data_IF_118859032226
#
_entry.id   IF_118859032226
#
_cell.length_a   1.000
_cell.length_b   1.000
_cell.length_c   1.000
_cell.angle_alpha   90.00
_cell.angle_beta   90.00
_cell.angle_gamma   90.00
#
_symmetry.space_group_name_H-M   'P 1'
#
loop_
_entity.id
_entity.type
_entity.pdbx_description
1 polymer ?
#
# COMPACT_ATOMS: atom_id res chain seq x y z
N UNK A 1 9.38 45.86 17.44
CA UNK A 1 9.48 45.47 16.07
C UNK A 1 9.15 46.96 15.21
N UNK A 2 9.94 47.10 14.42
CA UNK A 2 9.23 47.73 12.72
C UNK A 2 8.39 47.76 12.34
N UNK A 3 7.46 48.32 11.44
CA UNK A 3 6.10 47.26 10.70
C UNK A 3 6.80 46.51 9.57
N UNK A 4 8.00 46.89 9.28
CA UNK A 4 8.18 45.78 8.57
C UNK A 4 8.87 44.32 8.50
N UNK A 5 9.24 44.56 10.16
CA UNK A 5 9.61 42.87 11.23
C UNK A 5 8.17 41.99 11.48
N UNK A 6 7.15 42.92 11.64
CA UNK A 6 6.01 42.47 11.76
C UNK A 6 5.48 41.60 10.61
N UNK A 7 5.77 42.36 9.49
CA UNK A 7 4.83 42.16 8.17
C UNK A 7 6.12 40.78 7.95
N UNK A 8 7.47 40.54 8.10
CA UNK A 8 7.91 39.31 7.49
C UNK A 8 7.38 38.31 8.42
N UNK A 9 7.69 38.39 10.11
CA UNK A 9 6.90 37.20 10.71
C UNK A 9 5.14 36.65 10.28
N UNK A 10 4.52 37.86 9.67
CA UNK A 10 3.61 37.61 9.47
C UNK A 10 3.44 36.27 8.08
N UNK A 11 4.04 36.50 6.90
CA UNK A 11 4.21 36.04 6.00
C UNK A 11 5.25 34.58 6.16
N UNK A 12 6.46 34.33 7.10
CA UNK A 12 6.62 33.50 7.25
C UNK A 12 5.88 32.29 7.97
N UNK A 13 5.01 32.99 8.83
CA UNK A 13 3.80 31.96 9.86
C UNK A 13 2.85 31.46 8.85
N UNK A 14 2.36 32.13 7.55
CA UNK A 14 1.22 31.85 6.75
C UNK A 14 2.11 31.13 5.65
N UNK A 15 3.49 31.10 5.14
CA UNK A 15 4.19 30.04 4.53
C UNK A 15 4.14 28.47 5.36
N UNK A 16 4.31 29.06 6.77
CA UNK A 16 4.94 27.69 7.66
C UNK A 16 3.11 26.77 7.99
N UNK A 17 2.22 27.48 7.97
CA UNK A 17 0.98 27.11 7.70
C UNK A 17 0.82 26.52 6.88
N UNK A 18 0.72 26.86 5.57
CA UNK A 18 0.54 26.22 4.59
C UNK A 18 1.81 24.49 4.54
N UNK A 19 3.18 25.20 4.45
CA UNK A 19 4.25 23.84 4.36
C UNK A 19 3.29 23.01 5.27
N UNK A 20 3.20 22.55 6.63
CA UNK A 20 2.53 22.16 7.29
C UNK A 20 1.09 21.45 7.25
N UNK A 21 0.82 22.81 6.58
CA UNK A 21 -1.13 21.53 5.88
C UNK A 21 -0.69 20.68 4.88
N UNK A 22 0.07 20.98 4.07
CA UNK A 22 0.14 19.75 3.07
C UNK A 22 0.25 18.50 2.94
N UNK A 23 1.47 17.93 4.14
CA UNK A 23 1.33 17.12 4.48
C UNK A 23 0.22 16.54 5.45
N UNK A 24 -0.30 17.32 6.23
CA UNK A 24 -1.33 16.91 7.03
C UNK A 24 -2.50 16.62 6.50
N UNK A 25 -2.75 17.02 5.31
CA UNK A 25 -3.67 17.06 4.24
C UNK A 25 -3.66 15.55 3.84
N UNK A 26 -2.69 15.06 3.08
CA UNK A 26 -2.07 13.64 2.99
C UNK A 26 -2.23 12.84 3.88
N UNK A 27 -1.67 13.05 4.71
CA UNK A 27 -1.73 12.34 5.94
C UNK A 27 -3.87 11.58 6.00
N UNK A 28 -4.53 12.55 6.45
CA UNK A 28 -5.97 12.72 6.54
C UNK A 28 -6.22 11.74 5.22
N UNK A 29 -5.73 11.71 4.27
CA UNK A 29 -6.78 10.91 2.73
C UNK A 29 -6.24 9.72 3.18
N UNK A 30 -4.76 9.64 3.55
CA UNK A 30 -4.40 8.07 4.46
C UNK A 30 -4.99 7.33 5.48
N UNK A 31 -5.02 8.22 6.59
CA UNK A 31 -6.17 7.65 7.46
C UNK A 31 -7.71 7.22 7.05
N UNK A 32 -8.13 8.12 6.00
CA UNK A 32 -9.47 7.78 5.33
C UNK A 32 -9.46 6.86 4.64
N UNK A 33 -9.06 6.30 3.67
CA UNK A 33 -8.17 4.83 2.70
C UNK A 33 -8.13 3.86 3.81
N UNK A 34 -6.89 4.03 4.84
CA UNK A 34 -6.58 2.68 4.87
C UNK A 34 -7.04 2.40 6.71
N UNK A 35 -7.70 3.51 7.54
CA UNK A 35 -8.26 3.09 8.66
C UNK A 35 -7.39 2.97 9.12
N UNK A 36 -5.64 3.36 9.40
CA UNK A 36 -4.82 2.97 10.00
C UNK A 36 -4.89 3.62 11.29
N UNK A 37 -4.66 3.73 12.64
CA UNK A 37 -4.84 4.54 14.08
C UNK A 37 -3.86 5.43 13.68
N UNK A 38 -2.81 5.17 13.52
CA UNK A 38 -1.53 6.10 13.63
C UNK A 38 -1.84 7.64 13.00
N UNK A 39 -1.91 7.09 11.64
CA UNK A 39 -2.53 8.26 10.64
C UNK A 39 -2.98 9.14 11.55
N UNK A 40 -3.90 9.04 12.24
CA UNK A 40 -5.15 9.78 12.57
C UNK A 40 -4.46 10.48 13.78
N UNK A 41 -3.34 10.20 14.20
CA UNK A 41 -2.60 11.07 15.45
C UNK A 41 -1.45 11.41 15.16
N UNK A 42 -1.20 11.40 13.45
CA UNK A 42 -0.06 11.85 12.91
C UNK A 42 -0.25 13.27 12.55
N UNK A 43 -1.88 13.31 11.63
CA UNK A 43 -2.54 14.18 11.49
C UNK A 43 -3.18 15.68 12.70
N UNK A 44 -3.74 14.20 13.72
CA UNK A 44 -3.54 15.59 14.74
C UNK A 44 -2.52 16.60 15.18
N UNK A 45 -1.52 15.65 15.32
CA UNK A 45 0.44 16.22 15.66
C UNK A 45 0.64 17.70 14.58
N UNK A 46 -0.02 17.15 12.95
CA UNK A 46 0.11 18.39 12.48
C UNK A 46 -0.70 19.58 12.39
N UNK A 47 -1.99 19.02 12.61
CA UNK A 47 -3.08 20.28 13.11
C UNK A 47 -3.03 21.14 14.78
N UNK A 48 -2.34 20.31 15.71
CA UNK A 48 -1.39 21.10 16.80
C UNK A 48 -0.41 22.21 16.06
N UNK A 49 0.45 21.60 15.39
CA UNK A 49 1.46 22.12 14.62
C UNK A 49 1.26 23.56 13.82
N UNK A 50 0.17 23.38 13.44
CA UNK A 50 -0.53 25.01 12.60
C UNK A 50 -1.20 25.50 13.57
N UNK A 51 -1.92 25.22 14.88
CA UNK A 51 -2.32 26.01 16.07
C UNK A 51 -1.35 26.54 16.62
N UNK A 52 -0.37 26.36 16.52
CA UNK A 52 0.83 26.82 17.13
C UNK A 52 1.56 28.07 16.79
N UNK A 53 0.93 28.11 15.51
CA UNK A 53 1.18 29.50 14.42
C UNK A 53 0.20 30.69 15.37
N UNK A 54 -0.26 30.56 15.67
CA UNK A 54 -1.23 31.22 16.26
C UNK A 54 -0.64 32.32 17.33
N UNK A 55 -0.35 31.54 18.53
CA UNK A 55 0.36 32.11 19.69
C UNK A 55 1.81 32.46 19.31
N UNK A 56 2.61 31.87 18.81
CA UNK A 56 3.63 32.45 17.53
C UNK A 56 3.80 33.53 16.84
N UNK A 57 2.78 34.04 16.53
CA UNK A 57 2.37 35.51 16.23
C UNK A 57 2.34 36.10 17.14
N UNK A 58 1.36 35.88 17.90
CA UNK A 58 1.24 37.09 18.66
C UNK A 58 2.00 37.40 19.61
N UNK A 59 3.02 36.14 19.81
CA UNK A 59 4.59 36.85 20.53
C UNK A 59 5.20 37.72 19.93
N UNK A 60 4.98 37.65 18.30
CA UNK A 60 6.03 38.95 17.56
C UNK A 60 5.25 40.41 18.13
N UNK A 61 4.13 40.43 18.37
CA UNK A 61 3.52 41.55 19.10
C UNK A 61 4.03 41.90 20.23
N UNK A 62 3.80 40.87 21.14
CA UNK A 62 3.87 40.79 22.83
C UNK A 62 5.25 39.97 23.46
N UNK A 63 5.84 40.45 22.94
CA UNK A 63 7.57 39.37 23.44
C UNK A 63 7.58 39.18 24.63
N UNK A 64 7.16 39.91 25.64
CA UNK A 64 7.55 39.84 26.81
C UNK A 64 6.33 38.74 27.95
N UNK A 65 5.17 38.45 27.47
CA UNK A 65 4.37 37.96 27.60
C UNK A 65 4.71 36.32 27.76
N UNK A 66 4.87 35.80 28.97
CA UNK A 66 4.70 34.83 29.58
C UNK A 66 3.99 33.67 29.03
N UNK A 67 2.69 34.22 29.21
CA UNK A 67 1.36 33.33 28.77
C UNK A 67 1.19 32.78 27.49
N UNK A 68 1.65 33.67 26.33
CA UNK A 68 1.76 33.62 25.01
C UNK A 68 2.79 32.42 24.80
N UNK A 69 3.66 32.66 25.26
CA UNK A 69 5.03 32.11 25.47
C UNK A 69 4.82 30.45 26.03
N UNK A 70 3.97 30.16 27.02
CA UNK A 70 3.63 28.84 27.44
C UNK A 70 2.71 28.16 26.93
N UNK A 71 1.94 29.01 25.86
CA UNK A 71 0.58 28.50 25.00
C UNK A 71 1.64 27.60 23.78
N UNK A 72 2.87 28.72 23.34
CA UNK A 72 3.35 28.26 22.56
C UNK A 72 4.25 26.59 22.38
N UNK A 73 4.94 26.89 23.85
CA UNK A 73 5.74 25.86 24.30
C UNK A 73 4.70 24.66 24.41
N UNK A 74 3.57 24.61 25.04
CA UNK A 74 2.72 23.89 25.22
C UNK A 74 1.94 23.08 23.65
N UNK A 75 1.88 24.04 22.69
CA UNK A 75 1.58 23.29 21.81
C UNK A 75 2.72 22.82 20.70
N UNK A 76 3.55 23.39 20.65
CA UNK A 76 5.07 22.41 20.26
C UNK A 76 5.21 21.07 20.52
N UNK A 77 5.55 21.44 22.25
CA UNK A 77 5.56 20.12 22.64
C UNK A 77 4.19 18.94 22.51
N UNK A 78 2.80 19.05 22.88
CA UNK A 78 1.77 18.37 22.09
C UNK A 78 2.41 17.77 21.01
N UNK A 79 2.58 18.91 19.93
CA UNK A 79 2.37 18.70 18.63
C UNK A 79 3.67 17.10 18.56
N UNK A 80 4.59 17.67 19.26
CA UNK A 80 5.89 16.53 18.94
C UNK A 80 5.63 14.89 19.81
N UNK A 81 5.02 15.55 21.15
CA UNK A 81 4.16 13.93 21.61
C UNK A 81 2.99 13.39 21.14
N UNK A 82 2.38 13.78 20.35
CA UNK A 82 1.38 13.37 19.39
C UNK A 82 1.92 12.63 18.72
N UNK A 83 2.92 12.96 17.90
CA UNK A 83 3.62 12.47 16.45
C UNK A 83 4.34 11.14 17.01
N UNK A 84 4.92 11.33 18.23
CA UNK A 84 5.50 10.46 19.09
C UNK A 84 4.75 9.16 19.30
N UNK A 85 3.00 9.48 19.68
CA UNK A 85 2.17 8.27 19.85
C UNK A 85 1.51 8.26 18.74
N UNK A 86 1.60 8.71 17.74
CA UNK A 86 1.41 7.64 16.38
C UNK A 86 2.50 6.74 15.69
N UNK A 87 4.16 7.24 16.10
CA UNK A 87 4.85 6.07 15.73
C UNK A 87 4.94 4.84 16.76
N UNK A 88 4.67 4.95 18.13
CA UNK A 88 4.17 3.79 19.03
C UNK A 88 3.16 3.25 18.51
N UNK A 89 2.27 3.72 17.66
CA UNK A 89 0.94 3.14 17.02
C UNK A 89 1.29 2.25 16.10
N UNK A 90 2.49 2.37 15.14
CA UNK A 90 2.33 1.57 14.10
C UNK A 90 1.99 0.64 13.91
N UNK A 91 2.68 -0.73 15.13
CA UNK A 91 2.26 -1.54 15.29
C UNK A 91 1.18 -2.22 16.29
N UNK A 92 0.75 -1.12 16.74
CA UNK A 92 -0.87 -1.67 17.32
C UNK A 92 -0.98 -0.63 18.15
N UNK A 93 -1.86 -1.31 19.62
CA UNK A 93 -2.68 -0.52 21.01
C UNK A 93 -1.23 -0.03 21.85
N UNK A 94 -1.18 1.03 22.38
CA UNK A 94 0.09 1.12 23.33
C UNK A 94 0.18 0.10 24.39
N UNK A 95 1.11 -0.29 24.48
CA UNK A 95 1.65 -1.05 25.63
C UNK A 95 2.19 -0.40 27.28
N UNK A 96 2.11 -1.01 28.18
CA UNK A 96 2.07 -0.57 29.59
C UNK A 96 3.54 0.12 29.31
N UNK A 97 4.67 -0.35 28.58
CA UNK A 97 5.86 0.46 28.93
C UNK A 97 6.04 1.66 27.80
N UNK A 98 5.31 1.77 26.92
CA UNK A 98 5.18 3.25 25.84
C UNK A 98 4.39 3.59 26.48
N UNK A 99 3.20 3.49 27.12
CA UNK A 99 2.38 4.51 28.26
C UNK A 99 3.39 5.29 29.41
N UNK A 100 4.17 4.13 30.09
CA UNK A 100 5.44 4.62 30.95
C UNK A 100 6.04 5.91 30.11
N UNK A 101 6.85 5.38 29.40
CA UNK A 101 7.64 5.99 28.41
C UNK A 101 6.81 7.45 27.76
N UNK A 102 6.04 7.64 27.30
CA UNK A 102 4.95 9.07 27.20
C UNK A 102 4.91 9.67 28.77
N UNK A 103 4.45 8.62 29.50
CA UNK A 103 4.27 9.80 30.99
C UNK A 103 5.43 10.89 32.09
N UNK A 104 6.79 10.39 31.40
CA UNK A 104 8.04 10.93 31.83
C UNK A 104 8.10 12.55 31.57
N UNK A 105 8.28 12.56 29.67
CA UNK A 105 8.27 13.79 29.42
C UNK A 105 6.88 14.68 29.84
N UNK A 106 5.98 14.20 29.78
CA UNK A 106 4.81 15.05 30.43
C UNK A 106 4.84 15.62 31.34
N UNK A 107 5.53 14.82 32.80
CA UNK A 107 5.93 15.30 33.65
C UNK A 107 6.43 15.95 34.17
N UNK A 108 7.62 16.22 33.26
CA UNK A 108 8.81 17.76 32.83
C UNK A 108 7.86 18.19 32.41
N UNK A 109 7.54 18.20 31.58
CA UNK A 109 6.83 19.26 30.99
C UNK A 109 5.90 19.75 32.07
N UNK A 110 5.13 19.78 32.54
CA UNK A 110 4.26 20.70 33.61
C UNK A 110 4.47 21.08 34.72
N UNK A 111 6.19 20.45 35.55
CA UNK A 111 7.02 20.68 36.08
C UNK A 111 7.81 22.24 35.68
N UNK A 112 8.10 22.17 34.14
CA UNK A 112 8.46 23.17 33.34
C UNK A 112 7.69 23.91 33.25
N UNK A 113 6.16 24.30 32.49
CA UNK A 113 5.30 25.19 32.79
C UNK A 113 4.85 25.74 34.63
N UNK A 114 4.84 25.21 35.18
CA UNK A 114 4.63 25.56 36.87
C UNK A 114 6.10 26.34 36.93
N UNK A 115 7.12 26.26 36.51
CA UNK A 115 8.06 26.87 36.91
C UNK A 115 8.29 28.14 36.52
N UNK A 116 7.52 28.31 34.86
CA UNK A 116 7.41 29.63 34.29
C UNK A 116 6.13 30.61 34.52
N UNK A 117 4.96 29.87 34.81
CA UNK A 117 4.12 30.77 35.37
C UNK A 117 4.67 31.67 37.02
N UNK A 118 5.24 30.95 37.66
CA UNK A 118 5.97 31.48 38.93
C UNK A 118 7.39 32.45 38.93
N UNK A 119 7.66 31.62 37.85
CA UNK A 119 9.37 32.88 37.71
C UNK A 119 9.33 33.75 36.79
N UNK A 120 8.12 33.15 35.18
CA UNK A 120 8.43 33.89 34.23
C UNK A 120 9.70 33.81 32.81
N UNK A 121 9.51 34.16 32.49
CA UNK A 121 10.64 34.07 30.99
C UNK A 121 12.23 33.85 31.14
N UNK A 122 13.06 32.61 30.91
CA UNK A 122 13.86 32.34 31.22
C UNK A 122 14.83 33.29 30.80
N UNK A 123 16.21 33.51 31.99
CA UNK A 123 16.82 34.45 32.19
C UNK A 123 18.26 33.68 31.84
N UNK A 124 18.45 32.47 31.64
CA UNK A 124 19.67 32.15 32.15
C UNK A 124 19.39 30.47 30.80
N UNK A 125 21.09 30.36 30.38
CA UNK A 125 20.87 28.68 29.62
C UNK A 125 20.50 27.94 30.30
N UNK A 126 20.95 27.75 31.72
CA UNK A 126 20.13 26.59 32.40
C UNK A 126 19.03 26.51 32.32
N UNK A 127 18.34 27.33 32.65
CA UNK A 127 17.01 27.69 32.74
C UNK A 127 16.00 27.42 31.20
N UNK A 128 16.68 27.97 30.31
CA UNK A 128 16.25 27.45 29.00
C UNK A 128 16.25 26.21 28.65
N UNK A 129 17.21 25.43 29.53
CA UNK A 129 17.75 23.81 28.82
C UNK A 129 16.35 23.25 29.78
N UNK A 130 16.45 23.54 30.69
CA UNK A 130 14.66 23.25 31.81
C UNK A 130 13.45 23.17 31.36
N UNK A 131 13.13 24.16 30.68
CA UNK A 131 11.94 24.26 30.02
C UNK A 131 11.94 24.01 28.54
N UNK A 132 13.31 23.89 27.67
CA UNK A 132 12.94 22.94 26.57
C UNK A 132 13.51 21.24 26.56
N UNK A 133 13.99 20.58 28.05
CA UNK A 133 14.28 19.10 27.72
C UNK A 133 13.28 18.68 28.01
N UNK A 134 12.10 18.86 28.20
CA UNK A 134 10.91 17.87 27.75
C UNK A 134 10.31 17.86 26.10
N UNK A 135 10.27 18.81 25.18
CA UNK A 135 10.02 19.21 23.94
C UNK A 135 11.66 18.23 23.38
N UNK A 136 13.12 18.35 24.18
CA UNK A 136 14.03 17.63 23.05
C UNK A 136 14.00 16.45 23.54
N UNK A 137 13.70 15.85 24.80
CA UNK A 137 13.40 14.03 25.41
C UNK A 137 11.95 13.29 24.32
N UNK A 138 11.41 14.12 24.05
CA UNK A 138 10.36 13.53 23.11
C UNK A 138 10.73 13.56 21.88
N UNK A 139 11.64 14.27 21.55
CA UNK A 139 12.42 14.32 20.03
C UNK A 139 13.37 13.33 20.00
N UNK A 140 14.19 13.07 20.77
CA UNK A 140 14.93 11.96 21.27
C UNK A 140 14.19 10.41 21.33
N UNK A 141 12.93 10.81 21.89
CA UNK A 141 12.42 9.65 21.40
C UNK A 141 11.92 9.07 20.41
N UNK A 142 11.28 10.01 19.53
CA UNK A 142 11.03 9.88 18.26
C UNK A 142 12.02 9.50 17.55
N UNK A 143 13.45 9.67 17.16
CA UNK A 143 14.53 9.64 16.70
C UNK A 143 14.58 7.79 17.22
N UNK A 144 15.35 7.95 18.68
CA UNK A 144 14.92 6.26 18.43
C UNK A 144 14.24 5.10 18.50
N UNK A 145 12.96 5.76 18.50
CA UNK A 145 11.40 4.89 17.80
C UNK A 145 12.14 4.49 16.34
N UNK A 146 12.62 5.11 15.59
CA UNK A 146 12.53 5.61 14.33
C UNK A 146 13.91 4.64 13.95
N UNK A 147 14.89 4.37 14.57
CA UNK A 147 15.97 3.73 14.38
C UNK A 147 15.27 2.27 15.04
N UNK A 148 14.59 1.83 15.83
CA UNK A 148 14.22 0.70 16.27
C UNK A 148 12.90 -0.12 14.80
N UNK A 149 12.14 0.89 14.56
CA UNK A 149 11.20 0.68 13.43
C UNK A 149 12.59 -0.04 12.07
N UNK A 150 13.85 0.16 12.07
CA UNK A 150 14.67 0.08 11.06
C UNK A 150 14.51 -1.13 10.31
N UNK A 151 13.51 -1.47 9.48
CA UNK A 151 14.22 -2.45 8.53
C UNK A 151 15.13 -2.44 7.38
N UNK A 152 14.66 -2.60 5.82
CA UNK A 152 14.93 -2.31 4.87
C UNK A 152 15.37 -0.54 4.42
N UNK A 153 16.02 -0.07 4.42
CA UNK A 153 16.76 1.77 4.57
C UNK A 153 15.62 1.75 3.18
N UNK A 154 14.64 2.44 3.31
CA UNK A 154 13.88 3.26 2.09
C UNK A 154 13.95 4.39 2.20
N UNK A 155 13.54 5.13 1.01
CA UNK A 155 14.06 6.72 1.19
C UNK A 155 13.28 7.27 2.04
N UNK A 156 12.08 7.15 2.30
CA UNK A 156 11.19 7.81 3.41
C UNK A 156 11.74 7.34 5.18
N UNK A 157 12.31 6.21 5.11
CA UNK A 157 12.93 5.61 6.46
C UNK A 157 14.23 6.30 6.50
N UNK A 158 14.96 6.61 5.46
CA UNK A 158 16.19 7.76 5.96
C UNK A 158 15.92 8.97 6.06
N UNK A 159 14.79 9.88 4.86
CA UNK A 159 14.00 11.17 5.50
C UNK A 159 13.71 11.36 6.60
N UNK A 160 12.55 10.62 7.35
CA UNK A 160 12.47 9.88 8.73
C UNK A 160 14.06 10.05 10.03
N UNK A 161 14.74 9.73 9.48
CA UNK A 161 16.01 9.65 10.29
C UNK A 161 16.86 10.74 10.58
N UNK A 162 16.99 11.44 9.14
CA UNK A 162 17.71 12.67 8.83
C UNK A 162 16.38 14.06 9.78
N UNK A 163 15.48 13.77 9.44
CA UNK A 163 15.02 15.01 9.63
C UNK A 163 14.33 15.06 11.06
N UNK A 164 14.44 13.61 11.93
CA UNK A 164 14.25 13.82 13.80
C UNK A 164 15.68 13.92 13.92
N UNK A 165 16.90 13.49 13.39
CA UNK A 165 17.95 13.84 14.11
C UNK A 165 18.35 15.34 13.85
N UNK A 166 17.95 16.12 12.59
CA UNK A 166 18.42 17.73 12.38
C UNK A 166 17.50 18.23 13.06
N UNK A 167 16.09 17.83 13.33
CA UNK A 167 15.25 18.64 14.27
C UNK A 167 15.94 18.12 15.99
N UNK A 168 16.26 17.10 16.42
CA UNK A 168 16.79 17.09 17.63
C UNK A 168 18.19 17.83 17.88
N UNK A 169 18.90 18.03 16.99
CA UNK A 169 20.07 18.72 16.87
C UNK A 169 19.77 20.46 16.88
N UNK A 170 18.38 20.92 16.32
CA UNK A 170 18.56 22.24 16.26
C UNK A 170 18.03 22.40 17.62
N UNK A 171 17.10 21.44 18.48
CA UNK A 171 16.24 21.46 19.86
C UNK A 171 17.48 21.49 20.96
N UNK A 172 18.11 20.50 20.66
CA UNK A 172 19.32 20.67 21.44
C UNK A 172 20.10 21.69 21.71
N UNK A 173 20.49 22.32 20.15
CA UNK A 173 21.78 23.58 20.27
C UNK A 173 21.16 24.54 20.25
N UNK A 174 20.04 25.23 20.79
CA UNK A 174 18.62 26.29 20.39
C UNK A 174 19.65 27.56 21.71
N UNK A 175 19.53 26.83 22.87
CA UNK A 175 19.56 26.96 24.60
C UNK A 175 20.88 27.97 24.44
N UNK A 176 21.83 27.10 23.77
CA UNK A 176 23.50 27.69 23.70
C UNK A 176 23.63 28.74 22.85
N UNK A 177 22.63 29.13 22.13
CA UNK A 177 22.96 30.38 21.38
C UNK A 177 23.01 31.73 22.31
N UNK A 178 24.29 32.53 22.07
CA UNK A 178 24.06 34.44 22.98
C UNK A 178 23.79 34.83 21.66
N UNK A 179 23.61 35.01 20.98
CA UNK A 179 22.88 35.46 19.24
C UNK A 179 21.60 34.97 19.44
N UNK A 180 21.22 36.50 19.74
CA UNK A 180 19.15 36.46 19.43
C UNK A 180 18.91 36.25 17.72
N UNK A 181 20.07 36.92 16.87
CA UNK A 181 19.77 36.05 15.52
C UNK A 181 19.57 34.97 15.23
N UNK A 182 21.18 34.25 16.20
CA UNK A 182 20.96 32.85 15.83
C UNK A 182 19.90 31.86 16.40
N UNK A 183 19.51 32.59 17.65
CA UNK A 183 17.97 31.98 18.10
C UNK A 183 16.72 31.88 17.27
N UNK A 184 16.37 33.23 16.55
CA UNK A 184 15.58 33.46 15.66
C UNK A 184 15.68 32.90 14.43
N UNK A 185 17.17 32.19 14.02
CA UNK A 185 17.33 31.76 12.47
C UNK A 185 16.90 29.75 12.96
N UNK A 186 17.44 29.60 14.21
CA UNK A 186 17.38 27.94 14.73
C UNK A 186 15.99 28.12 14.55
N UNK A 187 15.34 28.44 15.57
CA UNK A 187 13.80 28.20 15.44
C UNK A 187 13.25 28.47 14.34
N UNK A 188 13.14 29.20 13.40
CA UNK A 188 12.83 29.00 12.10
C UNK A 188 13.01 27.62 11.09
N UNK A 189 14.36 27.86 11.47
CA UNK A 189 14.66 26.27 10.74
C UNK A 189 13.65 25.20 11.28
N UNK A 190 13.84 24.62 12.76
CA UNK A 190 12.93 24.26 13.35
C UNK A 190 11.37 24.36 12.80
N UNK A 191 11.15 24.83 12.97
CA UNK A 191 9.39 25.44 12.31
C UNK A 191 9.16 24.65 11.27
N UNK A 192 10.83 25.26 10.05
CA UNK A 192 10.59 23.61 8.51
C UNK A 192 10.87 22.43 8.54
N UNK A 193 11.60 21.84 9.97
CA UNK A 193 11.68 19.95 10.06
C UNK A 193 10.42 19.74 10.40
N UNK A 194 9.69 19.97 11.11
CA UNK A 194 7.80 19.69 11.37
C UNK A 194 7.57 18.94 10.37
N UNK A 195 7.17 19.66 9.25
CA UNK A 195 5.99 19.21 8.21
C UNK A 195 7.47 18.77 7.34
N UNK A 196 8.28 18.37 7.25
CA UNK A 196 9.59 17.66 6.62
C UNK A 196 9.58 15.77 7.32
N UNK A 197 9.55 16.26 8.75
CA UNK A 197 9.17 15.05 9.31
C UNK A 197 7.59 14.17 8.98
N UNK A 198 6.42 15.06 9.17
CA UNK A 198 5.18 14.73 8.21
C UNK A 198 5.21 14.45 7.05
N UNK A 199 5.70 14.71 6.23
CA UNK A 199 6.19 14.73 4.94
C UNK A 199 6.99 12.79 4.40
N UNK A 200 7.56 12.67 5.61
CA UNK A 200 8.08 11.73 5.35
C UNK A 200 7.63 10.45 5.87
N UNK A 201 6.89 10.80 6.95
CA UNK A 201 5.64 10.04 7.43
C UNK A 201 4.67 9.61 6.04
N UNK A 202 4.27 10.71 5.50
CA UNK A 202 3.27 10.11 4.34
C UNK A 202 3.77 9.58 3.48
N UNK A 203 5.32 10.23 2.67
CA UNK A 203 5.63 9.20 1.87
C UNK A 203 5.83 7.59 2.06
N UNK A 204 6.10 7.93 3.57
CA UNK A 204 6.07 5.88 3.72
C UNK A 204 5.32 5.50 3.97
N UNK A 205 3.88 5.95 4.24
CA UNK A 205 2.92 5.30 3.94
C UNK A 205 2.66 4.98 1.98
N UNK A 206 2.83 5.82 1.29
CA UNK A 206 2.65 6.19 -0.09
C UNK A 206 3.71 4.73 -0.55
N UNK A 207 4.67 4.69 -0.04
CA UNK A 207 5.58 3.65 -0.89
C UNK A 207 5.26 2.23 -0.45
N UNK A 208 4.99 2.07 1.12
CA UNK A 208 3.91 1.09 1.73
C UNK A 208 3.09 0.68 0.61
N UNK A 209 1.87 1.25 0.65
CA UNK A 209 1.31 1.46 -0.55
C UNK A 209 1.42 0.91 -2.08
N UNK A 210 2.56 1.80 -2.09
CA UNK A 210 2.96 1.17 -3.66
C UNK A 210 3.56 -0.34 -3.91
N UNK A 211 4.49 -0.59 -2.95
CA UNK A 211 4.57 -2.01 -3.20
C UNK A 211 3.78 -3.16 -2.98
N UNK A 212 3.16 -2.96 -1.82
CA UNK A 212 1.95 -3.70 -1.66
C UNK A 212 1.20 -3.86 -3.09
N UNK A 213 1.01 -3.02 -3.37
CA UNK A 213 0.03 -2.79 -4.96
C UNK A 213 0.96 -3.73 -6.19
N UNK A 214 2.69 -3.16 -5.88
CA UNK A 214 3.24 -3.84 -7.61
C UNK A 214 3.79 -5.27 -7.05
N UNK A 215 3.40 -5.87 -5.91
CA UNK A 215 3.59 -7.66 -5.21
C UNK A 215 2.44 -7.57 -5.69
N UNK A 216 1.00 -7.42 -5.58
CA UNK A 216 -0.41 -7.70 -5.94
C UNK A 216 -0.27 -7.98 -7.11
N UNK A 217 -0.12 -7.45 -7.96
CA UNK A 217 -0.20 -6.90 -9.56
C UNK A 217 0.77 -8.05 -10.33
N UNK A 218 1.62 -8.07 -9.34
CA UNK A 218 3.20 -9.73 -9.87
C UNK A 218 2.29 -10.93 -9.78
N UNK A 219 1.70 -10.69 -8.95
CA UNK A 219 0.77 -12.13 -8.02
C UNK A 219 -0.81 -12.58 -9.36
N UNK A 220 -1.15 -11.55 -9.76
CA UNK A 220 -1.99 -11.62 -10.63
C UNK A 220 -1.57 -11.99 -12.06
N UNK A 221 -0.30 -11.46 -12.67
CA UNK A 221 0.17 -11.69 -13.56
C UNK A 221 0.73 -12.98 -14.13
N UNK A 222 1.75 -13.54 -12.74
CA UNK A 222 1.92 -14.78 -12.54
C UNK A 222 1.10 -15.85 -12.48
N UNK A 223 -0.30 -15.67 -11.65
CA UNK A 223 -1.29 -16.63 -11.61
C UNK A 223 -2.15 -16.90 -13.19
N UNK A 224 -2.06 -15.33 -13.98
CA UNK A 224 -2.77 -15.44 -15.17
C UNK A 224 -1.84 -16.06 -16.22
N UNK A 225 -0.22 -16.07 -16.00
CA UNK A 225 0.48 -16.88 -16.97
C UNK A 225 0.32 -18.25 -16.84
N UNK A 226 0.36 -18.55 -14.99
CA UNK A 226 0.07 -20.01 -14.53
C UNK A 226 -0.88 -21.17 -15.24
N UNK A 227 -2.20 -20.44 -15.01
CA UNK A 227 -3.37 -21.15 -15.86
C UNK A 227 -2.96 -21.09 -17.79
N UNK A 228 -2.95 -19.46 -18.49
CA UNK A 228 -2.37 -20.02 -19.29
C UNK A 228 -1.39 -21.34 -19.93
N UNK A 229 -0.24 -21.09 -19.29
CA UNK A 229 0.48 -22.07 -19.10
C UNK A 229 -0.14 -23.48 -19.18
N UNK A 230 -0.85 -24.06 -18.02
CA UNK A 230 -1.88 -24.91 -17.96
C UNK A 230 -2.89 -25.33 -19.30
N UNK A 231 -3.23 -24.42 -19.43
CA UNK A 231 -4.19 -24.41 -20.37
C UNK A 231 -3.40 -24.82 -21.78
N UNK A 232 -2.16 -23.98 -22.14
CA UNK A 232 -1.92 -24.02 -23.53
C UNK A 232 -1.09 -25.55 -23.45
N UNK A 233 -0.56 -25.93 -22.38
CA UNK A 233 0.36 -27.67 -22.46
C UNK A 233 -0.66 -28.82 -21.82
N UNK A 234 -2.27 -28.71 -21.98
CA UNK A 234 -2.82 -29.52 -21.29
C UNK A 234 -2.94 -30.77 -22.77
N UNK A 235 -2.60 -32.20 -21.98
CA UNK A 235 -3.15 -32.98 -23.31
C UNK A 235 -4.30 -33.13 -24.01
N UNK A 236 -5.81 -32.76 -23.40
CA UNK A 236 -6.95 -32.24 -23.68
C UNK A 236 -6.84 -31.24 -24.20
N UNK A 237 -7.71 -31.11 -25.54
CA UNK A 237 -7.90 -30.09 -25.96
C UNK A 237 -9.33 -29.16 -24.80
N UNK A 238 -9.39 -27.79 -24.38
CA UNK A 238 -10.28 -27.22 -23.50
C UNK A 238 -10.73 -26.29 -24.35
N UNK A 239 -11.89 -25.76 -23.78
CA UNK A 239 -12.30 -24.74 -24.90
C UNK A 239 -13.42 -24.61 -23.90
N UNK A 240 -13.62 -23.24 -23.43
CA UNK A 240 -15.13 -22.92 -22.99
C UNK A 240 -15.46 -21.59 -23.66
N UNK A 241 -17.19 -21.22 -23.63
CA UNK A 241 -17.79 -21.18 -24.52
C UNK A 241 -18.56 -20.05 -23.28
N UNK A 242 -19.10 -19.01 -23.90
CA UNK A 242 -20.00 -18.23 -23.18
C UNK A 242 -21.73 -18.51 -22.99
N UNK A 243 -22.79 -17.70 -22.88
CA UNK A 243 -24.50 -18.32 -22.98
C UNK A 243 -24.65 -18.73 -24.49
N UNK A 244 -24.02 -17.76 -25.24
CA UNK A 244 -24.64 -17.95 -26.87
C UNK A 244 -23.69 -18.58 -27.61
N UNK A 245 -22.95 -19.72 -27.07
CA UNK A 245 -22.00 -20.74 -27.66
C UNK A 245 -20.68 -19.97 -28.27
N UNK A 246 -20.39 -18.83 -28.48
CA UNK A 246 -19.80 -18.36 -28.97
C UNK A 246 -17.65 -18.29 -28.13
N UNK A 247 -16.71 -19.00 -28.84
CA UNK A 247 -15.53 -19.29 -27.95
C UNK A 247 -15.12 -18.11 -26.80
N UNK A 248 -14.46 -18.51 -25.58
CA UNK A 248 -13.93 -17.68 -25.17
C UNK A 248 -12.34 -17.95 -24.45
N UNK A 249 -12.02 -19.36 -24.72
CA UNK A 249 -10.81 -19.56 -24.93
C UNK A 249 -10.66 -20.97 -25.60
N UNK A 250 -9.14 -20.98 -26.27
CA UNK A 250 -9.10 -21.77 -27.30
C UNK A 250 -7.03 -22.04 -27.12
N UNK A 251 -7.39 -22.91 -26.42
CA UNK A 251 -5.79 -23.81 -26.24
C UNK A 251 -4.74 -23.83 -27.44
N UNK A 252 -3.29 -24.40 -26.96
CA UNK A 252 -2.71 -24.80 -28.18
C UNK A 252 -3.06 -26.16 -28.77
N UNK A 253 -4.02 -27.43 -27.89
CA UNK A 253 -4.48 -28.56 -28.51
C UNK A 253 -5.25 -28.31 -29.77
N UNK A 254 -6.23 -26.96 -29.14
CA UNK A 254 -7.17 -26.53 -30.35
C UNK A 254 -6.88 -26.09 -31.07
N UNK A 255 -5.68 -25.46 -31.25
CA UNK A 255 -5.16 -25.08 -32.39
C UNK A 255 -4.75 -25.51 -33.39
N UNK A 256 -4.00 -26.64 -32.78
CA UNK A 256 -3.11 -27.58 -33.91
C UNK A 256 -4.06 -28.78 -34.24
N UNK A 257 -5.29 -29.01 -33.57
CA UNK A 257 -6.37 -29.90 -34.03
C UNK A 257 -7.27 -29.69 -34.88
N UNK A 258 -7.96 -28.57 -34.39
CA UNK A 258 -8.55 -27.21 -35.54
C UNK A 258 -8.25 -26.50 -36.89
N UNK A 259 -7.43 -26.27 -36.81
CA UNK A 259 -6.48 -25.13 -37.52
C UNK A 259 -6.71 -24.09 -37.66
N UNK A 260 -7.27 -23.48 -36.27
CA UNK A 260 -7.52 -22.10 -36.35
C UNK A 260 -6.85 -21.61 -34.90
N UNK A 261 -6.50 -19.97 -34.95
CA UNK A 261 -5.46 -19.83 -34.11
C UNK A 261 -6.32 -18.74 -33.32
N UNK A 262 -5.89 -18.47 -31.97
CA UNK A 262 -7.09 -18.26 -31.04
C UNK A 262 -7.48 -17.20 -31.13
N UNK A 263 -7.02 -16.30 -32.12
CA UNK A 263 -7.17 -14.58 -32.61
C UNK A 263 -8.39 -14.93 -33.43
N UNK A 264 -8.41 -15.68 -34.09
CA UNK A 264 -9.01 -15.98 -35.27
C UNK A 264 -10.36 -16.77 -34.53
N UNK A 265 -10.53 -17.91 -33.19
CA UNK A 265 -11.68 -18.97 -33.08
C UNK A 265 -12.49 -17.88 -32.39
N UNK A 266 -11.46 -17.01 -30.60
CA UNK A 266 -12.56 -16.40 -29.87
C UNK A 266 -13.44 -15.27 -30.12
N UNK A 267 -14.46 -15.35 -29.75
CA UNK A 267 -15.35 -14.49 -30.07
C UNK A 267 -15.97 -14.55 -31.77
N UNK A 268 -15.42 -15.07 -32.44
CA UNK A 268 -15.81 -15.37 -33.84
C UNK A 268 -16.35 -16.52 -34.40
N UNK A 269 -16.22 -17.83 -33.64
CA UNK A 269 -16.72 -18.87 -33.68
C UNK A 269 -17.27 -19.33 -32.93
N UNK A 270 -18.33 -20.08 -33.67
CA UNK A 270 -19.31 -21.04 -32.60
C UNK A 270 -18.69 -22.34 -32.73
N UNK A 271 -19.01 -23.02 -31.02
CA UNK A 271 -18.55 -24.14 -30.75
C UNK A 271 -19.18 -25.36 -31.56
N UNK A 272 -20.80 -25.04 -32.21
CA UNK A 272 -21.14 -25.54 -32.92
C UNK A 272 -20.87 -26.15 -34.41
N UNK A 273 -20.01 -25.09 -35.10
CA UNK A 273 -19.83 -25.32 -36.54
C UNK A 273 -18.79 -26.12 -36.11
N UNK A 274 -18.06 -26.61 -35.06
CA UNK A 274 -17.07 -27.94 -35.55
C UNK A 274 -18.09 -29.47 -34.96
N UNK A 275 -19.01 -29.47 -35.34
CA UNK A 275 -19.64 -30.80 -34.50
C UNK A 275 -20.52 -31.06 -36.22
N UNK A 276 -20.04 -32.65 -36.38
CA UNK A 276 -20.76 -33.05 -37.73
C UNK A 276 -22.54 -33.15 -37.37
N UNK A 277 -23.51 -33.37 -38.02
CA UNK A 277 -24.25 -32.93 -37.25
C UNK A 277 -25.38 -31.88 -37.11
N UNK A 278 -26.28 -31.78 -37.04
CA UNK A 278 -27.24 -30.93 -36.12
C UNK A 278 -27.40 -31.33 -34.17
N UNK A 279 -25.73 -30.44 -34.08
CA UNK A 279 -25.95 -29.97 -32.61
C UNK A 279 -25.85 -28.59 -32.09
N UNK A 280 -26.88 -28.55 -30.90
CA UNK A 280 -26.49 -27.22 -30.70
C UNK A 280 -26.68 -26.99 -28.94
N UNK A 281 -25.76 -25.95 -29.09
CA UNK A 281 -24.91 -25.78 -27.73
C UNK A 281 -26.03 -25.50 -26.54
N UNK A 282 -25.88 -26.20 -25.62
CA UNK A 282 -26.89 -25.62 -24.17
C UNK A 282 -26.22 -25.74 -23.10
N UNK A 283 -26.78 -25.12 -22.25
CA UNK A 283 -26.06 -25.20 -20.84
C UNK A 283 -26.70 -26.17 -20.35
N UNK A 284 -26.20 -26.90 -19.17
CA UNK A 284 -26.28 -28.44 -18.68
C UNK A 284 -25.49 -28.44 -17.40
N UNK A 285 -26.91 -28.75 -16.74
CA UNK A 285 -27.15 -28.50 -15.10
C UNK A 285 -26.47 -29.60 -14.87
N UNK A 286 -26.11 -30.66 -15.23
CA UNK A 286 -25.43 -31.62 -15.25
C UNK A 286 -24.13 -32.39 -15.78
N UNK A 287 -22.92 -33.18 -15.45
CA UNK A 287 -21.85 -33.47 -16.46
C UNK A 287 -22.92 -34.26 -17.13
N UNK A 288 -22.06 -34.19 -18.39
CA UNK A 288 -22.03 -34.47 -18.99
C UNK A 288 -20.60 -35.69 -20.20
N UNK A 289 -20.87 -36.44 -20.66
CA UNK A 289 -19.78 -36.92 -21.29
C UNK A 289 -20.56 -38.01 -23.01
N UNK A 290 -20.00 -37.73 -23.88
CA UNK A 290 -20.53 -38.36 -25.34
C UNK A 290 -19.34 -38.30 -26.22
N UNK A 291 -19.84 -39.57 -27.30
CA UNK A 291 -18.62 -39.41 -28.33
C UNK A 291 -19.15 -38.63 -29.40
N UNK A 292 -18.53 -37.60 -30.26
CA UNK A 292 -19.13 -37.26 -31.01
C UNK A 292 -17.54 -37.14 -32.52
N UNK A 293 -18.50 -37.02 -33.72
CA UNK A 293 -17.51 -36.34 -35.18
C UNK A 293 -17.50 -34.95 -34.59
N UNK A 294 -16.72 -34.52 -35.11
CA UNK A 294 -16.32 -33.03 -35.63
C UNK A 294 -15.50 -32.94 -36.74
N UNK A 295 -15.35 -31.53 -37.14
CA UNK A 295 -14.52 -31.13 -38.02
C UNK A 295 -13.73 -30.18 -38.45
N UNK A 296 -12.68 -30.38 -38.64
CA UNK A 296 -11.39 -29.21 -38.52
C UNK A 296 -11.98 -28.07 -39.57
N UNK A 297 -10.94 -27.14 -39.68
CA UNK A 297 -10.59 -26.24 -40.90
C UNK A 297 -10.62 -26.69 -42.39
N UNK A 298 -9.96 -28.02 -42.38
CA UNK A 298 -9.45 -28.17 -43.48
C UNK A 298 -10.39 -29.52 -44.29
N UNK A 299 -11.91 -29.59 -43.77
CA UNK A 299 -12.71 -30.65 -43.88
C UNK A 299 -12.53 -32.08 -43.44
N UNK A 300 -11.25 -32.10 -42.31
CA UNK A 300 -11.30 -33.50 -41.77
C UNK A 300 -12.38 -33.94 -40.66
N UNK A 301 -12.80 -35.15 -40.85
CA UNK A 301 -13.74 -35.46 -39.67
C UNK A 301 -12.58 -36.46 -38.09
N UNK A 302 -12.93 -36.21 -37.41
CA UNK A 302 -12.31 -36.70 -35.98
C UNK A 302 -13.17 -37.28 -35.21
N UNK A 303 -12.71 -38.06 -34.69
CA UNK A 303 -13.61 -38.99 -33.22
C UNK A 303 -12.91 -38.06 -32.09
N UNK A 304 -14.10 -37.76 -31.57
CA UNK A 304 -13.73 -36.70 -30.48
C UNK A 304 -14.39 -37.65 -29.15
N UNK A 305 -13.80 -37.47 -28.03
CA UNK A 305 -14.89 -37.77 -26.42
C UNK A 305 -14.72 -36.49 -25.68
N UNK A 306 -16.18 -36.25 -25.81
CA UNK A 306 -16.77 -34.39 -25.60
C UNK A 306 -16.92 -34.64 -23.70
N UNK A 307 -16.59 -34.07 -23.09
CA UNK A 307 -17.06 -33.70 -21.97
C UNK A 307 -17.38 -32.72 -21.85
N UNK A 308 -18.85 -32.08 -21.00
CA UNK A 308 -19.22 -30.64 -20.89
C UNK A 308 -19.72 -30.50 -19.40
N UNK A 309 -19.61 -29.45 -18.78
CA UNK A 309 -19.77 -28.69 -17.52
C UNK A 309 -20.24 -27.21 -17.88
N UNK A 310 -21.23 -27.48 -17.63
CA UNK A 310 -21.64 -25.41 -17.38
C UNK A 310 -21.22 -24.90 -15.94
N UNK A 311 -20.12 -24.04 -15.56
CA UNK A 311 -19.95 -23.36 -14.34
C UNK A 311 -21.27 -21.48 -14.67
N UNK A 312 -21.58 -21.63 -13.13
CA UNK A 312 -22.70 -19.89 -13.35
C UNK A 312 -21.80 -19.03 -12.13
N UNK A 313 -21.08 -18.11 -12.65
CA UNK A 313 -20.29 -17.18 -11.69
C UNK A 313 -21.30 -15.65 -11.79
N UNK A 314 -21.74 -15.47 -10.40
CA UNK A 314 -21.98 -14.17 -9.87
C UNK A 314 -22.85 -13.28 -11.18
N UNK A 315 -23.68 -14.07 -12.15
CA UNK A 315 -24.72 -13.19 -13.07
C UNK A 315 -24.27 -13.84 -14.27
N UNK A 316 -22.61 -14.93 -14.97
CA UNK A 316 -22.36 -15.01 -15.75
C UNK A 316 -22.39 -16.81 -16.10
N UNK A 317 -22.69 -17.34 -17.31
CA UNK A 317 -22.41 -19.08 -17.19
C UNK A 317 -21.42 -18.75 -18.32
N UNK A 318 -20.59 -20.16 -18.04
CA UNK A 318 -19.19 -20.71 -18.40
C UNK A 318 -19.69 -21.99 -19.05
N UNK A 319 -19.87 -22.58 -19.96
CA UNK A 319 -19.46 -23.99 -20.86
C UNK A 319 -18.31 -24.41 -21.01
N UNK A 320 -17.52 -25.33 -20.28
CA UNK A 320 -16.47 -25.64 -20.60
C UNK A 320 -16.50 -27.03 -20.98
N UNK A 321 -15.97 -27.28 -22.44
CA UNK A 321 -15.61 -28.49 -23.54
C UNK A 321 -14.49 -28.85 -23.08
N UNK A 322 -14.17 -29.95 -22.32
CA UNK A 322 -12.94 -30.86 -22.70
C UNK A 322 -12.96 -31.92 -23.94
N UNK A 323 -11.60 -31.82 -24.99
CA UNK A 323 -12.21 -32.46 -26.08
C UNK A 323 -11.16 -33.47 -26.23
N UNK A 324 -11.13 -34.95 -26.26
CA UNK A 324 -10.38 -35.56 -26.25
C UNK A 324 -10.27 -36.89 -27.36
N UNK A 325 -8.85 -36.75 -28.66
CA UNK A 325 -9.03 -37.66 -30.01
C UNK A 325 -9.19 -39.00 -29.38
N UNK A 326 -10.05 -39.56 -30.06
CA UNK A 326 -10.06 -40.89 -29.67
C UNK A 326 -9.11 -41.77 -30.73
N UNK A 327 -9.02 -41.29 -31.82
CA UNK A 327 -8.07 -41.88 -32.78
C UNK A 327 -7.63 -42.52 -32.83
N UNK A 328 -6.57 -41.96 -31.84
CA UNK A 328 -5.19 -42.50 -31.15
C UNK A 328 -4.97 -43.70 -30.11
N UNK A 329 -6.48 -43.55 -29.59
CA UNK A 329 -6.56 -45.06 -28.44
C UNK A 329 -7.08 -45.93 -29.43
N UNK A 330 -8.16 -45.46 -30.26
CA UNK A 330 -8.53 -46.96 -31.36
C UNK A 330 -7.26 -47.49 -32.27
N UNK A 331 -6.00 -47.00 -32.38
CA UNK A 331 -5.18 -47.21 -33.34
C UNK A 331 -4.23 -48.14 -32.00
N UNK A 332 -4.15 -47.74 -31.08
CA UNK A 332 -3.29 -48.47 -30.07
C UNK A 332 -3.83 -49.88 -29.57
N UNK A 333 -5.30 -49.66 -29.55
CA UNK A 333 -6.17 -50.90 -28.68
C UNK A 333 -6.17 -51.66 -30.20
N UNK A 334 -6.06 -51.80 -31.29
CA UNK A 334 -5.84 -52.21 -32.59
C UNK A 334 -4.98 -53.05 -32.88
N UNK A 335 -3.57 -52.46 -32.61
CA UNK A 335 -2.63 -52.67 -32.51
C UNK A 335 -2.05 -54.09 -31.30
N UNK A 336 -2.76 -53.82 -29.97
CA UNK A 336 -2.77 -54.64 -28.74
C UNK A 336 -3.28 -55.92 -29.50
N UNK A 337 -4.21 -55.59 -29.86
CA UNK A 337 -5.15 -56.62 -30.63
C UNK A 337 -4.88 -57.85 -31.40
N UNK A 338 -4.15 -57.44 -32.36
CA UNK A 338 -3.27 -57.60 -33.49
C UNK A 338 -2.13 -58.39 -32.99
N UNK A 339 -1.12 -57.82 -32.26
CA UNK A 339 -0.91 -58.52 -31.11
C UNK A 339 -0.27 -59.12 -30.39
N UNK A 340 -1.79 -59.53 -29.72
CA UNK A 340 -2.75 -60.48 -29.04
C UNK A 340 -2.74 -61.68 -29.96
N UNK A 341 -3.36 -61.55 -30.83
CA UNK A 341 -3.50 -62.34 -31.85
C UNK A 341 -2.59 -63.29 -32.49
N UNK A 342 -1.30 -62.35 -32.91
CA UNK A 342 -0.36 -63.46 -33.20
C UNK A 342 1.10 -63.62 -32.49
N UNK A 343 0.48 -63.40 -31.27
CA UNK A 343 1.21 -63.87 -29.78
C UNK A 343 0.32 -65.62 -29.69
N UNK A 344 -0.54 -65.92 -30.02
CA UNK A 344 -1.84 -67.08 -30.05
C UNK A 344 -1.71 -68.04 -30.97
N UNK A 345 -1.30 -67.36 -32.10
CA UNK A 345 -1.44 -67.84 -33.87
C UNK A 345 0.09 -68.48 -33.23
N UNK A 346 1.16 -67.77 -32.93
CA UNK A 346 2.64 -68.63 -32.70
C UNK A 346 2.50 -69.49 -31.72
N UNK A 347 1.82 -69.69 -30.50
CA UNK A 347 2.06 -70.57 -29.65
C UNK A 347 1.47 -72.12 -29.76
N UNK A 348 1.03 -72.77 -31.02
CA UNK A 348 0.13 -73.67 -31.37
C UNK A 348 1.60 -74.85 -32.12
#
# INVERSE_FOLDING_TARGET
MTEADFSYSLIAGIFIVILTLMPTAGLRVDYVSSRKPYLGWACLAGFIAIAREVPDGFLGLYPESNLIYLASSFLQFLASLIFLVSLLRINGVLGKQEKAVLAVPVAAWMLAAIYLVFVGMPQSVAVWYFVTTPVIAVTLLIFLQLLRVGGDFSTSQILLLVSSFALLSLRAGMPVSSSMEIVYLVYFLELMLFPVLLTALHLSEVQTAHEKVKVLLRRRIQSEANVQFILDYSMDIIVAVNSAGLLTTWNKGAEAKFGFTSEQAIGKVHIDDFFVGYYCHREVEEYREFDSWMENADGETIAMKVRIKTIKESNRSYTIYMLRDLSAINEVVKNHAENKRERTARGQ
#
